data_IF_055602238752
#
_entry.id   IF_055602238752
#
_cell.length_a   1.000
_cell.length_b   1.000
_cell.length_c   1.000
_cell.angle_alpha   90.00
_cell.angle_beta   90.00
_cell.angle_gamma   90.00
#
_symmetry.space_group_name_H-M   'P 1'
#
loop_
_entity.id
_entity.type
_entity.pdbx_description
1 polymer ?
#
# COMPACT_ATOMS: atom_id res chain seq x y z
N UNK A 1 25.34 5.30 12.38
CA UNK A 1 25.14 4.57 11.09
C UNK A 1 24.13 5.74 10.17
N UNK A 2 24.34 5.90 8.82
CA UNK A 2 24.10 7.07 7.86
C UNK A 2 22.77 5.80 7.69
N UNK A 3 21.28 6.35 7.89
CA UNK A 3 20.27 5.88 6.85
C UNK A 3 20.11 6.16 5.86
N UNK A 4 20.56 5.52 4.74
CA UNK A 4 20.33 5.68 3.44
C UNK A 4 18.45 6.05 3.35
N UNK A 5 18.34 7.14 3.18
CA UNK A 5 16.77 7.51 2.74
C UNK A 5 16.65 7.29 1.52
N UNK A 6 15.61 6.54 1.05
CA UNK A 6 14.77 5.42 0.48
C UNK A 6 13.65 6.54 -0.15
N UNK A 7 14.11 8.14 -1.26
CA UNK A 7 13.53 9.02 -1.08
C UNK A 7 12.43 8.69 -2.29
N UNK A 8 12.46 7.67 -2.90
CA UNK A 8 11.29 6.59 -4.14
C UNK A 8 10.30 5.85 -3.26
N UNK A 9 11.02 5.33 -1.49
CA UNK A 9 9.60 4.91 -1.20
C UNK A 9 8.22 5.05 -0.87
N UNK A 10 7.86 6.04 -1.20
CA UNK A 10 6.72 6.66 -1.16
C UNK A 10 5.88 6.84 -2.29
N UNK A 11 6.83 7.16 -3.32
CA UNK A 11 6.52 7.13 -5.07
C UNK A 11 6.20 5.64 -5.63
N UNK A 12 7.18 4.80 -5.22
CA UNK A 12 6.96 3.41 -5.13
C UNK A 12 6.09 2.09 -4.68
N UNK A 13 6.10 2.26 -3.23
CA UNK A 13 5.13 1.38 -2.59
C UNK A 13 3.82 2.58 -2.04
N UNK A 14 2.67 1.78 -3.24
CA UNK A 14 1.49 2.74 -2.00
C UNK A 14 1.05 2.01 -0.96
N UNK A 15 1.97 1.11 -0.14
CA UNK A 15 1.61 0.32 1.08
C UNK A 15 2.95 0.59 1.84
N UNK A 16 3.36 1.78 1.84
CA UNK A 16 4.58 2.01 2.35
C UNK A 16 3.98 2.42 4.30
N UNK A 17 3.22 2.92 4.58
CA UNK A 17 2.55 3.10 5.76
C UNK A 17 2.00 1.80 6.22
N UNK A 18 1.36 1.04 5.42
CA UNK A 18 1.12 -0.59 6.18
C UNK A 18 2.42 -1.23 5.96
N UNK A 19 3.44 -1.24 5.28
CA UNK A 19 4.49 -1.60 5.27
C UNK A 19 5.36 -1.84 6.86
N UNK A 20 5.56 0.02 6.80
CA UNK A 20 6.19 0.61 8.33
C UNK A 20 5.33 -0.07 9.33
N UNK A 21 4.12 -0.16 9.71
CA UNK A 21 3.13 -0.38 10.93
C UNK A 21 3.75 -1.95 10.80
N UNK A 22 4.02 -2.71 9.62
CA UNK A 22 3.95 -4.28 9.81
C UNK A 22 6.05 -4.34 10.92
N UNK A 23 6.71 -3.19 9.86
CA UNK A 23 7.94 -3.61 10.57
C UNK A 23 8.30 -2.81 11.95
N UNK A 24 6.81 -2.04 12.28
CA UNK A 24 7.51 -1.86 13.87
C UNK A 24 6.80 -2.75 15.10
N UNK A 25 5.97 -2.83 14.40
CA UNK A 25 4.93 -4.50 15.27
C UNK A 25 5.91 -5.15 15.59
N UNK A 26 7.10 -5.80 14.73
CA UNK A 26 7.85 -7.08 14.99
C UNK A 26 9.19 -6.84 15.65
N UNK A 27 9.46 -5.28 15.43
CA UNK A 27 10.57 -4.60 15.93
C UNK A 27 10.50 -4.47 17.63
N UNK A 28 9.02 -4.11 17.71
CA UNK A 28 7.97 -3.99 18.98
C UNK A 28 7.75 -5.54 19.90
N UNK A 29 7.77 -6.48 19.18
CA UNK A 29 7.74 -7.76 19.83
C UNK A 29 8.73 -8.86 19.67
N UNK A 30 10.20 -8.44 19.68
CA UNK A 30 10.90 -9.44 19.38
C UNK A 30 11.07 -9.78 18.15
N UNK A 31 10.80 -9.66 16.97
CA UNK A 31 10.43 -10.15 15.74
C UNK A 31 9.33 -11.62 15.36
N UNK A 32 8.75 -11.80 16.83
CA UNK A 32 7.50 -12.61 16.89
C UNK A 32 6.24 -12.55 15.90
N UNK A 33 6.29 -12.71 14.85
CA UNK A 33 5.48 -13.12 13.26
C UNK A 33 3.62 -13.23 13.82
N UNK A 34 3.34 -14.02 14.81
CA UNK A 34 1.78 -14.69 15.56
C UNK A 34 1.56 -12.84 16.00
N UNK A 35 2.07 -12.47 16.57
CA UNK A 35 1.58 -11.17 17.44
C UNK A 35 1.71 -10.08 16.37
N UNK A 36 1.46 -10.32 14.77
CA UNK A 36 1.77 -9.30 14.06
C UNK A 36 1.45 -9.33 12.75
N UNK A 37 -0.12 -10.88 13.00
CA UNK A 37 -0.74 -11.25 11.83
C UNK A 37 -1.50 -9.70 11.17
N UNK A 38 -2.33 -9.17 12.07
CA UNK A 38 -3.04 -8.05 11.65
C UNK A 38 -2.24 -7.07 11.11
N UNK A 39 -1.18 -6.46 11.35
CA UNK A 39 -0.56 -5.90 10.44
C UNK A 39 0.09 -6.29 8.82
N UNK A 40 0.09 -7.53 9.13
CA UNK A 40 0.68 -8.02 7.83
C UNK A 40 -0.81 -8.47 7.07
N UNK A 41 -2.23 -8.67 7.82
CA UNK A 41 -3.28 -8.33 6.81
C UNK A 41 -3.64 -7.30 6.30
N UNK A 42 -3.28 -6.35 6.90
CA UNK A 42 -3.68 -4.92 6.30
C UNK A 42 -2.66 -4.51 5.23
N UNK A 43 -1.57 -5.02 5.47
CA UNK A 43 -0.30 -4.55 4.15
C UNK A 43 -0.52 -5.82 3.12
N UNK A 44 -1.73 -6.86 3.58
CA UNK A 44 -1.69 -7.65 2.21
C UNK A 44 -2.72 -7.18 1.54
N UNK A 45 -3.92 -7.12 2.20
CA UNK A 45 -4.94 -6.21 2.00
C UNK A 45 -4.79 -4.97 0.80
N UNK A 46 -3.65 -4.19 1.41
CA UNK A 46 -3.59 -3.01 0.75
C UNK A 46 -2.70 -3.16 -0.54
N UNK A 47 -1.79 -4.13 -0.70
CA UNK A 47 -1.36 -4.63 -2.09
C UNK A 47 -2.57 -5.26 -2.77
N UNK A 48 -3.33 -5.77 -2.51
CA UNK A 48 -4.73 -6.72 -3.50
C UNK A 48 -5.04 -5.24 -3.84
N UNK A 49 -5.58 -4.52 -3.13
CA UNK A 49 -6.23 -3.44 -3.59
C UNK A 49 -5.61 -2.27 -4.69
N UNK A 50 -4.41 -1.95 -4.48
CA UNK A 50 -3.58 -1.16 -5.55
C UNK A 50 -3.37 -2.04 -6.60
N UNK A 51 -3.23 -3.51 -6.41
CA UNK A 51 -2.75 -4.42 -7.40
C UNK A 51 -4.34 -4.47 -8.39
N UNK A 52 -5.25 -4.57 -7.55
CA UNK A 52 -6.71 -4.37 -8.48
C UNK A 52 -6.69 -2.80 -9.26
N UNK A 53 -6.59 -1.77 -8.41
CA UNK A 53 -6.24 -0.38 -9.16
C UNK A 53 -5.49 -0.06 -10.27
N UNK A 54 -4.12 -0.45 -10.12
CA UNK A 54 -3.09 -0.75 -11.23
C UNK A 54 -3.72 -1.86 -12.31
N UNK A 55 -3.84 -2.99 -12.26
CA UNK A 55 -4.66 -3.86 -13.62
C UNK A 55 -5.87 -3.29 -13.72
N UNK A 56 -7.15 -2.74 -13.32
CA UNK A 56 -7.80 -1.80 -14.09
C UNK A 56 -7.31 -0.10 -14.80
N UNK A 57 -7.04 0.48 -14.33
CA UNK A 57 -6.10 1.70 -14.86
C UNK A 57 -5.43 1.24 -15.95
N UNK A 58 -4.41 -0.09 -16.39
CA UNK A 58 -3.72 -0.74 -17.57
C UNK A 58 -5.14 -0.72 -18.14
N UNK A 59 -5.98 -1.38 -17.97
CA UNK A 59 -6.74 -2.10 -18.52
C UNK A 59 -7.72 -0.92 -19.45
N UNK A 60 -8.26 -0.16 -19.14
CA UNK A 60 -8.19 1.48 -19.94
C UNK A 60 -7.16 2.50 -20.42
N UNK A 61 -6.14 1.69 -20.35
CA UNK A 61 -4.67 2.70 -20.98
C UNK A 61 -4.58 3.86 -20.40
N UNK A 62 -5.36 3.97 -18.90
CA UNK A 62 -4.86 5.24 -18.06
C UNK A 62 -3.53 5.05 -17.08
N UNK A 63 -2.30 6.30 -17.30
CA UNK A 63 -1.02 6.33 -16.90
C UNK A 63 -0.75 7.03 -16.02
N UNK A 64 -0.27 7.47 -14.81
CA UNK A 64 0.93 6.05 -14.72
C UNK A 64 -0.13 5.02 -14.08
N UNK A 65 -0.32 4.02 -14.29
CA UNK A 65 -0.56 2.86 -13.54
C UNK A 65 -0.97 2.39 -12.09
N UNK A 66 -0.16 3.06 -11.42
CA UNK A 66 0.09 3.52 -10.30
C UNK A 66 -0.30 4.81 -9.83
N UNK A 67 -1.13 5.70 -9.29
CA UNK A 67 -1.40 6.78 -9.16
C UNK A 67 0.12 7.69 -8.71
N UNK A 68 0.29 8.74 -8.91
CA UNK A 68 1.08 9.48 -7.97
C UNK A 68 0.47 10.05 -6.74
N UNK A 69 1.92 10.16 -5.69
CA UNK A 69 1.23 10.36 -4.28
C UNK A 69 0.08 11.63 -3.94
N UNK A 70 -0.26 12.05 -4.67
CA UNK A 70 -0.85 13.64 -4.49
C UNK A 70 -2.24 12.83 -4.74
N UNK A 71 -2.68 11.70 -5.37
CA UNK A 71 -3.26 11.86 -6.73
C UNK A 71 -4.35 10.76 -5.89
N UNK A 72 -2.95 9.50 -4.85
CA UNK A 72 -3.19 8.42 -4.37
C UNK A 72 -5.04 7.95 -3.14
N UNK A 73 -4.80 9.84 -2.65
CA UNK A 73 -6.43 9.21 -1.38
C UNK A 73 -7.20 9.39 -2.30
N UNK A 74 -7.49 10.83 -3.17
CA UNK A 74 -9.06 10.70 -4.56
C UNK A 74 -9.32 9.27 -4.65
N UNK A 75 -8.59 8.67 -5.55
CA UNK A 75 -8.38 7.46 -6.71
C UNK A 75 -9.14 6.46 -5.57
N UNK A 76 -8.10 6.24 -4.35
CA UNK A 76 -8.38 5.15 -3.51
C UNK A 76 -9.95 5.34 -3.35
N UNK A 77 -10.76 6.33 -2.57
CA UNK A 77 -11.62 6.73 -2.49
C UNK A 77 -12.96 6.16 -3.53
N UNK A 78 -12.43 6.84 -4.51
CA UNK A 78 -13.28 6.22 -5.73
C UNK A 78 -13.21 4.70 -6.30
N UNK A 79 -12.23 4.37 -6.45
CA UNK A 79 -12.82 2.74 -6.26
C UNK A 79 -13.23 2.16 -5.24
N UNK A 80 -12.99 2.36 -4.09
CA UNK A 80 -13.85 1.93 -2.89
C UNK A 80 -15.43 2.21 -3.24
N UNK A 81 -15.69 3.26 -3.46
CA UNK A 81 -17.23 3.36 -3.85
C UNK A 81 -17.68 2.44 -5.19
N UNK A 82 -17.13 2.47 -6.29
CA UNK A 82 -17.37 1.64 -7.20
C UNK A 82 -17.30 0.05 -6.98
N UNK A 83 -16.29 -0.35 -5.96
CA UNK A 83 -16.05 -1.46 -5.73
C UNK A 83 -17.05 -2.20 -4.45
N UNK A 84 -18.07 -1.31 -3.85
CA UNK A 84 -18.55 -1.52 -2.85
C UNK A 84 -20.55 -1.58 -3.49
N UNK A 85 -20.02 -1.27 -5.03
CA UNK A 85 -21.55 -1.25 -5.89
C UNK A 85 -21.89 -2.38 -6.60
N UNK A 86 -20.67 -3.58 -6.28
CA UNK A 86 -20.51 -4.68 -6.65
C UNK A 86 -20.89 -5.59 -5.95
#
# INVERSE_FOLDING_TARGET
MNHLKNTDAERLNPCLKEQEQSYQCLNNNGFDHEKCEAHFDNYRTCKKFWGKVSRDRRARGIVPYLPNVDEREKIKAEYIQKMGQL
#
